data_IF_801330753398
#
_entry.id   IF_801330753398
#
_cell.length_a   1.000
_cell.length_b   1.000
_cell.length_c   1.000
_cell.angle_alpha   90.00
_cell.angle_beta   90.00
_cell.angle_gamma   90.00
#
_symmetry.space_group_name_H-M   'P 1'
#
loop_
_entity.id
_entity.type
_entity.pdbx_description
1 polymer ?
#
# COMPACT_ATOMS: atom_id res chain seq x y z
N UNK A 1 -13.93 5.44 6.02
CA UNK A 1 -14.31 6.65 5.23
C UNK A 1 -12.44 7.58 5.41
N UNK A 2 -12.06 7.97 4.73
CA UNK A 2 -10.77 8.94 5.14
C UNK A 2 -11.04 9.58 6.35
N UNK A 3 -12.46 10.43 5.92
CA UNK A 3 -12.68 12.17 6.63
C UNK A 3 -13.31 11.88 7.78
N UNK A 4 -13.50 10.35 7.99
CA UNK A 4 -14.51 9.87 8.98
C UNK A 4 -13.83 9.55 10.34
N UNK A 5 -12.75 8.34 10.06
CA UNK A 5 -11.45 8.18 11.20
C UNK A 5 -10.76 8.81 11.71
N UNK A 6 -10.69 8.65 13.49
CA UNK A 6 -10.02 9.88 13.84
C UNK A 6 -8.15 8.96 13.95
N UNK A 7 -8.48 7.86 13.46
CA UNK A 7 -6.64 7.29 13.29
C UNK A 7 -6.27 7.76 12.02
N UNK A 8 -6.74 7.60 10.76
CA UNK A 8 -6.49 7.91 9.63
C UNK A 8 -6.18 9.57 9.40
N UNK A 9 -7.22 10.53 10.06
CA UNK A 9 -6.55 11.92 10.09
C UNK A 9 -5.57 12.11 10.94
N UNK A 10 -5.13 11.65 11.78
CA UNK A 10 -4.30 11.60 13.24
C UNK A 10 -2.73 11.15 12.33
N UNK A 11 -2.69 9.95 11.73
CA UNK A 11 -1.57 9.22 11.06
C UNK A 11 -1.37 10.20 9.54
N UNK A 12 -2.00 11.00 9.19
CA UNK A 12 -2.02 11.63 7.69
C UNK A 12 -1.36 12.96 8.42
N UNK A 13 -2.08 13.86 9.66
CA UNK A 13 -1.16 14.60 9.92
C UNK A 13 0.50 14.44 10.15
N UNK A 14 0.48 13.15 10.94
CA UNK A 14 1.34 12.77 11.51
C UNK A 14 2.63 12.56 10.25
N UNK A 15 2.07 11.87 9.22
CA UNK A 15 3.14 11.93 7.91
C UNK A 15 3.50 12.81 7.53
N UNK A 16 2.43 14.23 6.89
CA UNK A 16 2.52 15.24 6.97
C UNK A 16 3.18 16.12 7.01
N UNK A 17 3.74 16.50 8.48
CA UNK A 17 4.24 17.02 9.32
C UNK A 17 5.53 16.52 8.99
N UNK A 18 6.03 15.44 9.01
CA UNK A 18 7.28 14.63 9.23
C UNK A 18 8.04 15.27 7.24
N UNK A 19 7.07 14.80 6.29
CA UNK A 19 7.48 14.51 5.13
C UNK A 19 7.76 16.39 4.64
N UNK A 20 7.02 17.12 5.08
CA UNK A 20 7.24 18.65 5.02
C UNK A 20 8.31 19.26 5.62
N UNK A 21 8.96 18.51 6.80
CA UNK A 21 10.25 19.02 7.49
C UNK A 21 11.41 18.09 6.52
N UNK A 22 11.27 17.28 5.42
CA UNK A 22 11.85 16.00 4.79
C UNK A 22 12.50 15.01 5.21
N UNK A 23 11.71 14.57 6.91
CA UNK A 23 12.23 13.85 6.99
C UNK A 23 11.42 12.27 6.83
N UNK A 24 12.30 11.09 6.64
CA UNK A 24 12.06 9.98 6.27
C UNK A 24 11.13 9.30 8.09
N UNK A 25 10.18 8.67 7.96
CA UNK A 25 9.63 7.90 9.23
C UNK A 25 9.01 6.39 8.82
N UNK A 26 10.35 5.47 10.02
CA UNK A 26 10.35 4.45 9.56
C UNK A 26 9.24 3.90 10.46
N UNK A 27 8.76 2.44 10.32
CA UNK A 27 7.87 2.25 11.45
C UNK A 27 7.77 2.25 12.55
N UNK A 28 9.23 1.94 13.02
CA UNK A 28 9.48 2.83 14.62
C UNK A 28 10.11 3.98 14.98
N UNK A 29 9.63 4.87 13.66
CA UNK A 29 9.83 6.65 14.20
C UNK A 29 8.18 6.78 14.32
N UNK A 30 7.06 5.83 13.48
CA UNK A 30 5.58 5.96 13.69
C UNK A 30 5.22 5.78 15.00
N UNK A 31 5.59 4.45 15.65
CA UNK A 31 5.66 4.36 17.20
C UNK A 31 6.00 5.33 17.88
N UNK A 32 6.87 5.72 17.97
CA UNK A 32 7.26 7.01 19.02
C UNK A 32 6.72 8.17 18.37
N UNK A 33 6.02 8.54 17.29
CA UNK A 33 5.34 9.63 17.09
C UNK A 33 4.13 9.53 17.41
N UNK A 34 3.15 8.69 17.04
CA UNK A 34 1.98 8.59 17.83
C UNK A 34 1.52 8.58 19.21
N UNK A 35 2.57 8.07 19.95
CA UNK A 35 2.80 8.11 21.22
C UNK A 35 3.33 10.00 21.65
N UNK A 36 4.24 10.49 20.85
CA UNK A 36 4.58 11.92 20.98
C UNK A 36 4.84 12.97 20.14
N UNK A 37 3.08 13.13 19.75
CA UNK A 37 3.53 13.86 17.89
C UNK A 37 3.60 14.97 18.32
N UNK A 38 4.51 15.62 17.27
CA UNK A 38 5.16 17.28 17.43
C UNK A 38 3.72 18.31 16.97
N UNK A 39 2.34 17.93 17.44
CA UNK A 39 1.57 18.54 17.46
C UNK A 39 1.05 18.91 18.37
N UNK A 40 0.24 19.79 18.94
CA UNK A 40 -0.99 19.88 19.55
C UNK A 40 -2.54 19.72 19.51
N UNK A 41 -2.58 19.98 18.13
CA UNK A 41 -3.84 20.37 17.46
C UNK A 41 -4.08 19.75 16.05
N UNK A 42 -5.39 19.55 15.79
CA UNK A 42 -5.85 18.94 14.45
C UNK A 42 -6.79 19.47 14.02
N UNK A 43 -6.18 20.27 13.03
CA UNK A 43 -7.46 21.20 12.50
C UNK A 43 -7.35 22.59 13.45
N UNK A 44 -9.06 22.62 13.67
CA UNK A 44 -9.29 23.18 14.79
C UNK A 44 -9.35 22.94 16.39
N UNK A 45 -9.24 21.69 16.13
CA UNK A 45 -9.53 21.26 17.54
C UNK A 45 -8.08 20.63 18.15
N UNK A 46 -8.18 20.41 19.34
CA UNK A 46 -7.27 20.27 20.65
C UNK A 46 -6.79 18.69 20.29
N UNK A 47 -5.37 18.38 20.11
CA UNK A 47 -5.44 16.93 20.37
C UNK A 47 -5.85 15.87 21.10
N UNK A 48 -5.82 16.39 22.74
CA UNK A 48 -6.36 15.84 23.59
C UNK A 48 -7.77 15.63 23.38
N UNK A 49 -8.58 16.35 22.94
CA UNK A 49 -10.39 16.24 22.66
C UNK A 49 -10.59 15.38 21.46
N UNK A 50 -9.52 15.97 20.59
CA UNK A 50 -9.68 14.75 19.01
C UNK A 50 -9.43 13.15 18.84
N UNK A 51 -8.32 13.02 19.62
CA UNK A 51 -7.56 11.62 19.91
C UNK A 51 -6.87 11.73 21.14
N UNK A 52 -7.30 11.41 22.25
CA UNK A 52 -6.78 11.27 23.64
C UNK A 52 -4.89 10.83 23.90
N UNK A 53 -4.55 11.00 24.30
CA UNK A 53 -3.38 9.53 24.94
C UNK A 53 -3.56 8.77 24.88
N UNK A 54 -4.85 7.83 25.50
CA UNK A 54 -4.90 6.66 25.38
C UNK A 54 -5.74 5.43 24.66
N UNK A 55 -6.14 6.28 23.51
CA UNK A 55 -6.43 5.91 22.38
C UNK A 55 -5.12 6.08 21.15
N UNK A 56 -4.26 7.15 21.25
CA UNK A 56 -2.93 6.95 21.10
C UNK A 56 -2.08 6.14 21.06
N UNK A 57 -2.06 5.55 22.46
CA UNK A 57 -1.53 4.43 23.43
C UNK A 57 -2.16 3.18 22.49
N UNK A 58 -3.34 2.90 22.59
CA UNK A 58 -3.78 2.09 21.88
C UNK A 58 -3.54 1.85 20.46
N UNK A 59 -3.59 2.68 19.51
CA UNK A 59 -2.93 2.98 18.33
C UNK A 59 -1.57 2.40 17.81
N UNK A 60 -0.74 3.04 18.97
CA UNK A 60 0.90 3.03 19.01
C UNK A 60 1.02 1.02 19.23
N UNK A 61 0.52 0.81 20.16
CA UNK A 61 0.45 -0.52 20.61
C UNK A 61 0.04 -1.88 19.27
N UNK A 62 -0.90 -1.37 18.69
CA UNK A 62 -1.48 -1.78 17.58
C UNK A 62 -0.34 -1.91 16.30
N UNK A 63 -0.30 -0.83 15.91
CA UNK A 63 1.54 -0.63 15.25
C UNK A 63 3.10 -1.25 15.41
N UNK A 64 2.84 -1.25 16.80
CA UNK A 64 3.91 -1.96 17.47
C UNK A 64 4.21 -3.88 17.08
N UNK A 65 2.60 -4.34 17.58
CA UNK A 65 1.96 -5.42 17.28
C UNK A 65 2.63 -5.91 15.74
N UNK A 66 2.41 -5.29 14.91
CA UNK A 66 2.91 -5.68 13.66
C UNK A 66 4.55 -5.61 13.43
N UNK A 67 5.12 -4.48 14.26
CA UNK A 67 6.58 -4.86 13.75
C UNK A 67 7.25 -5.75 14.75
N UNK A 68 6.18 -6.51 16.01
CA UNK A 68 6.98 -7.59 16.91
C UNK A 68 6.45 -8.99 16.06
N UNK A 69 5.42 -8.58 15.39
CA UNK A 69 5.30 -10.31 14.32
C UNK A 69 6.65 -10.71 13.75
N UNK A 70 6.75 -12.28 14.45
CA UNK A 70 7.61 -13.07 13.08
C UNK A 70 7.44 -12.55 11.75
N UNK A 71 6.41 -12.77 12.13
CA UNK A 71 5.90 -13.06 10.25
C UNK A 71 6.03 -11.68 9.65
N UNK A 72 5.92 -10.59 9.61
CA UNK A 72 6.45 -9.25 9.33
C UNK A 72 7.78 -8.80 9.19
N UNK A 73 8.62 -9.42 10.20
CA UNK A 73 9.82 -8.80 10.08
C UNK A 73 10.40 -9.05 9.13
N UNK A 74 10.19 -10.34 8.17
CA UNK A 74 10.78 -10.77 7.08
C UNK A 74 10.35 -9.75 5.50
N UNK A 75 9.45 -8.87 6.08
CA UNK A 75 8.96 -7.88 4.82
C UNK A 75 9.80 -6.89 4.91
N UNK A 76 10.16 -6.73 6.28
CA UNK A 76 11.15 -5.43 6.44
C UNK A 76 12.98 -5.75 5.89
N UNK A 77 13.24 -6.76 5.13
CA UNK A 77 14.11 -6.78 4.68
C UNK A 77 14.25 -7.35 3.37
N UNK A 78 15.21 -7.43 2.44
CA UNK A 78 15.34 -7.40 0.99
C UNK A 78 15.23 -5.94 0.30
N UNK A 79 14.85 -6.30 -0.65
CA UNK A 79 14.62 -5.34 -1.88
C UNK A 79 13.42 -4.77 -1.83
N UNK A 80 13.71 -3.33 -2.03
CA UNK A 80 12.62 -2.39 -2.01
C UNK A 80 11.36 -2.46 -3.10
N UNK A 81 10.32 -2.82 -3.08
CA UNK A 81 9.39 -2.70 -4.07
C UNK A 81 9.51 -1.85 -4.95
N UNK A 82 9.97 -1.86 -6.30
CA UNK A 82 10.13 -0.76 -7.18
C UNK A 82 9.91 -1.63 -8.58
N UNK A 83 8.50 -0.94 -9.24
CA UNK A 83 7.88 -1.28 -10.46
C UNK A 83 8.82 -1.35 -11.60
N UNK A 84 9.68 -0.36 -11.29
CA UNK A 84 10.44 0.24 -12.85
C UNK A 84 11.81 -0.73 -12.86
N UNK A 85 11.88 -1.51 -11.78
CA UNK A 85 12.91 -2.35 -11.43
C UNK A 85 12.14 -3.84 -11.83
N UNK A 86 11.43 -3.55 -11.43
CA UNK A 86 10.34 -5.24 -11.80
C UNK A 86 10.36 -5.10 -13.45
N UNK A 87 10.03 -4.28 -14.30
CA UNK A 87 9.81 -4.01 -15.39
C UNK A 87 11.23 -4.01 -16.62
N UNK A 88 12.32 -3.70 -16.20
CA UNK A 88 13.76 -3.09 -16.81
C UNK A 88 14.81 -3.13 -16.03
N UNK A 89 16.02 -3.93 -16.69
CA UNK A 89 17.01 -4.16 -15.80
C UNK A 89 18.19 -2.64 -16.20
N UNK A 90 19.03 -2.42 -15.54
CA UNK A 90 19.76 -1.50 -15.38
C UNK A 90 20.23 -1.02 -16.46
N UNK A 91 20.61 -2.11 -17.33
CA UNK A 91 21.34 -1.54 -18.81
C UNK A 91 19.54 -1.26 -19.69
N UNK A 92 18.67 -1.12 -18.96
CA UNK A 92 17.33 -0.44 -20.01
C UNK A 92 16.70 -1.44 -20.79
N UNK A 93 17.19 -3.00 -20.95
CA UNK A 93 16.55 -4.06 -20.92
C UNK A 93 15.63 -4.69 -20.58
N UNK A 94 14.27 -4.41 -21.42
CA UNK A 94 13.12 -5.22 -20.93
C UNK A 94 13.24 -6.60 -20.11
N UNK A 95 12.62 -6.84 -18.32
CA UNK A 95 12.36 -7.97 -18.14
C UNK A 95 10.92 -8.56 -17.68
N UNK A 96 11.01 -9.78 -17.42
CA UNK A 96 10.03 -10.45 -17.24
C UNK A 96 9.92 -10.65 -15.90
N UNK A 97 9.46 -10.37 -14.83
CA UNK A 97 9.05 -10.73 -13.43
C UNK A 97 8.23 -11.39 -12.79
N UNK A 98 8.70 -12.67 -12.24
CA UNK A 98 7.60 -13.47 -11.48
C UNK A 98 7.67 -13.56 -10.10
N UNK A 99 6.39 -12.78 -10.22
CA UNK A 99 6.44 -12.88 -8.67
C UNK A 99 5.65 -14.09 -8.23
N UNK A 100 6.65 -15.05 -7.09
CA UNK A 100 5.95 -16.37 -6.62
C UNK A 100 5.33 -16.10 -5.17
N UNK A 101 4.04 -15.89 -5.14
CA UNK A 101 3.60 -16.02 -3.39
C UNK A 101 3.02 -17.49 -2.57
N UNK A 102 3.33 -18.54 -3.87
CA UNK A 102 3.05 -19.51 -3.05
C UNK A 102 3.19 -20.33 -1.55
N UNK A 103 4.14 -19.49 -1.19
CA UNK A 103 4.55 -20.05 0.23
C UNK A 103 4.25 -18.96 1.13
N UNK A 104 3.14 -18.04 1.20
CA UNK A 104 2.41 -16.83 1.78
C UNK A 104 1.29 -17.73 2.30
N UNK A 105 0.96 -17.28 3.39
CA UNK A 105 -0.73 -17.51 3.39
C UNK A 105 -1.14 -16.67 3.45
N UNK A 106 -2.97 -16.86 3.04
CA UNK A 106 -3.91 -15.92 2.78
C UNK A 106 -3.71 -14.51 3.25
N UNK A 107 -3.33 -14.48 4.71
CA UNK A 107 -2.86 -12.68 4.68
C UNK A 107 -1.78 -12.10 4.44
N UNK A 108 -1.01 -12.92 4.49
CA UNK A 108 0.48 -12.45 3.78
C UNK A 108 0.14 -11.94 2.15
N UNK A 109 -0.39 -13.00 1.69
CA UNK A 109 -1.10 -12.97 0.30
C UNK A 109 -1.44 -11.98 -0.23
N UNK A 110 -2.98 -11.81 0.63
CA UNK A 110 -3.71 -10.31 -0.09
C UNK A 110 -2.64 -9.22 0.55
N UNK A 111 -2.13 -9.20 1.59
CA UNK A 111 -1.21 -8.31 1.72
C UNK A 111 -0.28 -7.68 0.87
N UNK A 112 0.76 -8.54 0.51
CA UNK A 112 1.43 -8.52 -0.93
C UNK A 112 0.69 -7.71 -2.02
N UNK A 113 -0.51 -8.89 -2.38
CA UNK A 113 -1.08 -8.15 -3.78
C UNK A 113 -1.97 -6.93 -3.59
N UNK A 114 -1.96 -6.49 -2.37
CA UNK A 114 -2.50 -5.10 -1.73
C UNK A 114 -1.58 -4.25 -2.38
N UNK A 115 -0.61 -4.52 -1.53
CA UNK A 115 0.72 -3.57 -1.93
C UNK A 115 1.02 -3.25 -3.76
N UNK A 116 1.07 -4.94 -4.28
CA UNK A 116 2.21 -4.56 -5.20
C UNK A 116 1.36 -3.47 -6.32
N UNK A 117 -0.44 -4.08 -6.50
CA UNK A 117 -1.54 -3.09 -6.92
C UNK A 117 -1.33 -1.99 -6.58
N UNK A 118 -1.23 -1.56 -5.48
CA UNK A 118 -0.78 0.04 -5.40
C UNK A 118 0.26 0.86 -5.79
N UNK A 119 1.63 0.15 -5.68
CA UNK A 119 2.86 0.46 -6.23
C UNK A 119 2.57 1.12 -7.71
N UNK A 120 1.59 -0.69 -8.25
CA UNK A 120 1.76 -0.03 -9.82
C UNK A 120 0.75 0.73 -10.53
N UNK A 121 -0.09 1.06 -9.74
CA UNK A 121 -0.63 1.89 -9.73
C UNK A 121 0.14 3.55 -9.52
N UNK A 122 1.03 3.71 -8.44
CA UNK A 122 1.73 5.24 -8.49
C UNK A 122 2.58 4.89 -9.28
N UNK A 123 3.55 3.59 -9.82
CA UNK A 123 3.83 3.81 -11.02
C UNK A 123 3.50 4.26 -12.59
N UNK A 124 1.94 3.78 -12.48
CA UNK A 124 1.28 3.75 -13.87
C UNK A 124 1.20 5.34 -13.59
N UNK A 125 0.99 6.16 -12.34
CA UNK A 125 0.60 7.81 -12.53
C UNK A 125 1.98 8.69 -12.99
N UNK A 126 2.75 8.02 -12.61
CA UNK A 126 4.14 9.04 -12.80
C UNK A 126 4.35 8.97 -14.64
N UNK A 127 3.59 8.33 -15.05
CA UNK A 127 3.70 7.94 -16.96
C UNK A 127 3.41 8.86 -17.95
N UNK A 128 3.54 9.04 -18.67
CA UNK A 128 2.64 9.88 -19.76
C UNK A 128 1.76 8.94 -20.41
N UNK A 129 0.61 9.46 -20.55
CA UNK A 129 -0.62 8.99 -21.64
C UNK A 129 0.06 8.46 -22.53
N UNK A 130 -0.11 7.19 -23.33
CA UNK A 130 0.07 6.35 -24.27
C UNK A 130 -0.64 6.01 -24.84
N UNK A 131 -1.11 5.65 -26.03
CA UNK A 131 -2.14 4.51 -27.22
C UNK A 131 -0.71 3.40 -26.98
N UNK A 132 0.61 3.53 -26.61
CA UNK A 132 0.76 2.29 -27.12
C UNK A 132 1.16 1.24 -25.94
N UNK A 133 1.21 0.10 -25.69
CA UNK A 133 1.70 -0.94 -24.80
C UNK A 133 2.83 -0.55 -24.03
N UNK A 134 3.14 -0.44 -22.50
CA UNK A 134 4.85 -0.42 -22.39
C UNK A 134 4.39 -1.52 -21.37
N UNK A 135 3.99 -1.92 -20.75
CA UNK A 135 4.08 -3.22 -19.83
C UNK A 135 2.42 -4.33 -19.88
N UNK A 136 2.78 -5.47 -19.07
CA UNK A 136 1.45 -6.55 -18.95
C UNK A 136 1.72 -6.69 -17.52
N UNK A 137 0.48 -6.47 -16.55
CA UNK A 137 0.26 -6.92 -15.40
C UNK A 137 -0.70 -8.11 -15.46
N UNK A 138 -0.05 -9.53 -15.30
CA UNK A 138 -0.66 -10.87 -15.35
C UNK A 138 -0.70 -11.43 -13.70
N UNK A 139 -1.71 -12.02 -13.79
CA UNK A 139 -2.54 -12.22 -12.18
C UNK A 139 -3.42 -13.71 -12.36
N UNK A 140 -2.53 -14.67 -11.86
CA UNK A 140 -3.66 -15.84 -12.09
C UNK A 140 -4.60 -15.95 -10.79
N UNK A 141 -5.45 -16.69 -11.09
CA UNK A 141 -6.40 -16.81 -9.55
C UNK A 141 -6.95 -15.88 -9.06
N UNK A 142 -7.76 -14.70 -9.72
CA UNK A 142 -8.35 -13.59 -8.85
C UNK A 142 -9.35 -14.01 -8.13
N UNK A 143 -10.21 -14.69 -7.71
CA UNK A 143 -11.26 -14.98 -7.50
C UNK A 143 -11.10 -14.40 -5.90
N UNK A 144 -10.44 -14.85 -5.41
CA UNK A 144 -10.26 -14.20 -3.88
C UNK A 144 -9.87 -13.27 -3.52
N UNK A 145 -9.16 -12.23 -4.69
CA UNK A 145 -8.90 -10.51 -4.91
C UNK A 145 -9.75 -9.38 -5.01
N UNK A 146 -10.80 -10.19 -6.17
CA UNK A 146 -11.93 -9.57 -6.92
C UNK A 146 -13.04 -10.49 -6.94
N UNK A 147 -13.53 -10.95 -5.35
CA UNK A 147 -14.76 -10.91 -4.89
C UNK A 147 -15.86 -10.26 -5.59
N UNK A 148 -17.34 -10.54 -5.93
CA UNK A 148 -18.62 -10.06 -6.29
C UNK A 148 -18.98 -9.20 -5.38
N UNK A 149 -18.87 -9.78 -3.57
CA UNK A 149 -19.68 -9.57 -2.85
C UNK A 149 -18.89 -9.10 -1.79
N UNK A 150 -18.06 -9.17 -1.58
CA UNK A 150 -16.28 -8.72 -0.67
C UNK A 150 -15.94 -8.05 -0.90
N UNK A 151 -15.55 -6.77 0.09
CA UNK A 151 -14.67 -5.51 -0.22
C UNK A 151 -13.27 -5.76 0.50
N UNK A 152 -12.31 -6.99 -0.24
CA UNK A 152 -10.76 -7.10 0.11
C UNK A 152 -9.89 -6.13 -0.10
N UNK A 153 -9.00 -5.46 0.41
CA UNK A 153 -8.02 -4.71 0.37
C UNK A 153 -7.65 -4.31 -1.03
N UNK A 154 -7.48 -5.94 -1.87
CA UNK A 154 -7.08 -5.62 -3.23
C UNK A 154 -8.20 -4.79 -4.06
N UNK A 155 -9.41 -5.23 -4.05
CA UNK A 155 -10.42 -5.00 -4.73
C UNK A 155 -10.25 -3.74 -5.51
N UNK A 156 -10.09 -2.54 -4.71
CA UNK A 156 -10.34 -1.07 -4.80
C UNK A 156 -9.13 -0.89 -5.90
N UNK A 157 -7.82 -1.32 -5.45
CA UNK A 157 -6.76 -1.24 -6.45
C UNK A 157 -7.05 -1.75 -8.20
N UNK A 158 -7.27 -3.00 -8.12
CA UNK A 158 -7.65 -3.66 -8.81
C UNK A 158 -8.68 -2.85 -9.91
N UNK A 159 -9.74 -2.64 -9.40
CA UNK A 159 -10.71 -2.26 -10.29
C UNK A 159 -9.76 -0.19 -10.27
N UNK A 160 -9.23 -0.18 -10.12
CA UNK A 160 -8.91 1.39 -10.28
C UNK A 160 -7.52 0.84 -11.80
N UNK A 161 -7.00 -0.23 -11.82
CA UNK A 161 -6.14 -0.81 -12.58
C UNK A 161 -7.17 -0.88 -14.31
N UNK A 162 -8.38 -1.46 -13.81
CA UNK A 162 -8.74 -2.28 -14.57
C UNK A 162 -9.82 -0.81 -15.29
N UNK A 163 -10.12 0.13 -14.78
CA UNK A 163 -10.70 1.39 -15.55
C UNK A 163 -9.74 2.41 -15.57
N UNK A 164 -8.42 2.53 -15.27
CA UNK A 164 -7.28 3.31 -15.98
C UNK A 164 -6.06 3.05 -16.34
N UNK A 165 -5.88 1.63 -16.24
CA UNK A 165 -4.66 1.47 -16.67
C UNK A 165 -4.31 1.82 -18.35
N UNK A 166 -5.20 1.56 -19.20
CA UNK A 166 -4.93 1.11 -20.60
C UNK A 166 -4.51 2.81 -21.07
N UNK A 167 -5.00 3.58 -20.52
CA UNK A 167 -4.80 5.38 -20.38
C UNK A 167 -3.29 5.88 -20.53
N UNK A 168 -2.69 4.58 -19.70
CA UNK A 168 -1.27 4.79 -19.04
C UNK A 168 -0.14 3.74 -20.08
N UNK A 169 -0.67 3.13 -21.07
CA UNK A 169 -0.35 1.70 -21.96
C UNK A 169 -0.09 0.59 -20.80
N UNK A 170 -0.63 0.14 -19.60
CA UNK A 170 -0.53 -0.94 -19.18
C UNK A 170 -1.75 -1.52 -19.39
N UNK A 171 -1.47 -2.97 -19.90
CA UNK A 171 -2.28 -4.30 -19.98
C UNK A 171 -2.15 -4.73 -18.74
N UNK A 172 -3.90 -5.86 -18.37
CA UNK A 172 -4.42 -6.09 -17.01
C UNK A 172 -4.51 -7.27 -17.68
N UNK A 173 -4.22 -8.17 -17.30
CA UNK A 173 -4.50 -9.98 -17.80
C UNK A 173 -4.86 -10.33 -16.42
N UNK A 174 -6.64 -10.89 -16.29
CA UNK A 174 -6.81 -11.58 -15.24
C UNK A 174 -7.15 -13.05 -15.85
N UNK A 175 -6.89 -13.85 -14.84
CA UNK A 175 -7.60 -15.49 -14.87
C UNK A 175 -7.99 -15.79 -13.65
N UNK A 176 -9.20 -16.94 -14.12
CA UNK A 176 -9.42 -17.17 -12.77
C UNK A 176 -9.91 -18.90 -13.03
N UNK A 177 -9.82 -19.84 -12.35
CA UNK A 177 -10.79 -20.65 -12.65
C UNK A 177 -12.14 -20.67 -12.12
N UNK A 178 -12.64 -20.02 -10.83
CA UNK A 178 -14.02 -19.62 -10.56
C UNK A 178 -14.31 -18.53 -11.13
N UNK A 179 -15.11 -18.32 -11.97
CA UNK A 179 -15.87 -16.86 -13.08
C UNK A 179 -16.86 -16.10 -11.77
N UNK A 180 -17.27 -17.18 -10.53
CA UNK A 180 -18.34 -16.65 -9.66
C UNK A 180 -18.66 -14.96 -8.85
#
# INVERSE_FOLDING_TARGET
>A
DPVRSREHIFLSNLLDTAWRAGEDVSLADLVRRIQAPPFTRVGVMDLESFYPAKDRAALALGVNGILASPGFSAWLEGEALDVGRLLRREDGHPRISILSIAHLDDAQRMFFVTLLLNEVIAWMRTQSGTSSLRAILYMDEVFGYLPPVANPSSKSPMLTLLKQARAFGLGVVLATQNPV
#
